data_IF_622588855607
#
_entry.id   IF_622588855607
#
_cell.length_a   1.000
_cell.length_b   1.000
_cell.length_c   1.000
_cell.angle_alpha   90.00
_cell.angle_beta   90.00
_cell.angle_gamma   90.00
#
_symmetry.space_group_name_H-M   'P 1'
#
loop_
_entity.id
_entity.type
_entity.pdbx_description
1 polymer ?
#
# COMPACT_ATOMS: atom_id res chain seq x y z
N UNK A 1 2.24 33.41 22.83
CA UNK A 1 1.13 34.66 22.84
C UNK A 1 0.91 35.71 23.62
N UNK A 2 -0.54 35.25 23.75
CA UNK A 2 -1.03 36.42 24.93
C UNK A 2 -0.31 35.86 26.49
N UNK A 3 -0.68 34.87 26.97
CA UNK A 3 0.41 33.81 28.59
C UNK A 3 1.89 34.32 28.63
N UNK A 4 2.15 34.81 27.09
CA UNK A 4 3.77 34.19 27.32
C UNK A 4 4.17 35.76 27.36
N UNK A 5 3.66 37.02 26.75
CA UNK A 5 3.84 38.33 26.39
C UNK A 5 2.99 39.40 27.47
N UNK A 6 2.03 38.28 28.18
CA UNK A 6 0.93 38.69 29.27
C UNK A 6 0.36 40.43 27.91
N UNK A 7 -0.13 39.88 26.99
CA UNK A 7 -0.71 40.84 26.02
C UNK A 7 -2.47 40.43 25.90
N UNK A 8 -3.36 41.32 25.43
CA UNK A 8 -4.93 41.29 24.79
C UNK A 8 -4.45 41.09 23.48
N UNK A 9 -5.21 40.18 23.23
CA UNK A 9 -5.89 39.81 21.38
C UNK A 9 -7.35 40.50 21.16
N UNK A 10 -7.13 41.10 20.46
CA UNK A 10 -7.93 41.41 19.73
C UNK A 10 -8.73 39.93 18.47
N UNK A 11 -9.34 39.62 18.29
CA UNK A 11 -9.96 39.06 17.53
C UNK A 11 -11.21 39.38 16.39
N UNK A 12 -10.84 38.97 15.23
CA UNK A 12 -12.08 39.70 14.43
C UNK A 12 -12.43 38.46 13.39
N UNK A 13 -13.40 38.41 12.99
CA UNK A 13 -13.83 37.09 11.86
C UNK A 13 -14.81 37.57 10.75
N UNK A 14 -14.16 37.70 9.55
CA UNK A 14 -14.78 38.29 8.22
C UNK A 14 -14.87 36.77 7.44
N UNK A 15 -16.15 37.08 6.76
CA UNK A 15 -16.73 35.79 5.69
C UNK A 15 -15.96 36.53 4.10
N UNK A 16 -15.41 35.95 3.28
CA UNK A 16 -15.30 35.70 1.76
C UNK A 16 -16.71 36.01 1.26
N UNK A 17 -17.53 36.93 0.82
CA UNK A 17 -18.82 36.91 0.07
C UNK A 17 -18.61 36.50 -1.37
N UNK A 18 -17.51 36.11 -2.02
CA UNK A 18 -17.20 35.50 -3.47
C UNK A 18 -16.75 34.01 -3.18
N UNK A 19 -16.88 33.35 -4.42
CA UNK A 19 -16.28 31.50 -4.27
C UNK A 19 -15.25 31.37 -3.55
N UNK A 20 -15.91 30.55 -2.79
CA UNK A 20 -14.81 29.54 -1.39
C UNK A 20 -14.77 30.28 -0.27
N UNK A 21 -17.00 30.37 0.32
CA UNK A 21 -17.29 31.23 1.47
C UNK A 21 -16.12 30.99 2.50
N UNK A 22 -15.23 31.07 2.85
CA UNK A 22 -13.83 30.99 3.85
C UNK A 22 -14.20 32.02 4.95
N UNK A 23 -14.10 31.20 6.05
CA UNK A 23 -14.78 32.57 7.34
C UNK A 23 -12.78 32.50 7.72
N UNK A 24 -12.11 33.54 7.94
CA UNK A 24 -11.02 34.34 8.25
C UNK A 24 -11.25 34.95 9.78
N UNK A 25 -10.24 34.00 10.42
CA UNK A 25 -10.13 34.47 11.83
C UNK A 25 -8.99 35.05 11.93
N UNK A 26 -9.20 36.75 12.45
CA UNK A 26 -8.15 37.53 12.38
C UNK A 26 -7.58 37.43 13.69
N UNK A 27 -6.12 37.16 13.95
CA UNK A 27 -5.51 37.75 15.64
C UNK A 27 -5.11 39.06 15.95
N UNK A 28 -5.48 40.25 16.42
CA UNK A 28 -5.09 41.46 16.40
C UNK A 28 -4.25 41.68 17.45
N UNK A 29 -2.84 41.59 17.40
CA UNK A 29 -2.06 42.37 18.57
C UNK A 29 -1.72 44.01 18.78
N UNK A 30 -2.22 44.51 19.91
CA UNK A 30 -1.70 46.32 20.13
C UNK A 30 -0.96 46.38 20.69
N UNK A 31 -0.53 45.60 21.91
CA UNK A 31 0.55 45.89 22.90
C UNK A 31 1.81 45.03 22.93
N UNK A 32 3.03 46.05 22.63
CA UNK A 32 4.51 45.09 22.89
C UNK A 32 4.46 44.49 21.76
N UNK A 33 4.39 44.89 20.56
CA UNK A 33 4.11 44.66 19.11
C UNK A 33 5.78 44.92 18.35
N UNK A 34 6.45 45.95 18.89
CA UNK A 34 8.11 46.09 18.52
C UNK A 34 9.22 44.40 19.67
N UNK A 35 8.20 44.56 20.51
CA UNK A 35 9.10 43.30 21.63
C UNK A 35 9.11 42.24 20.88
N UNK A 36 7.58 41.77 20.15
CA UNK A 36 7.30 40.83 19.68
C UNK A 36 7.52 40.39 18.73
N UNK A 37 7.89 41.75 17.93
CA UNK A 37 8.59 41.23 16.54
C UNK A 37 10.08 41.35 16.85
N UNK A 38 10.82 41.93 17.48
CA UNK A 38 12.17 41.43 17.96
C UNK A 38 12.24 39.91 18.15
N UNK A 39 11.83 39.98 19.42
CA UNK A 39 11.99 38.65 19.66
C UNK A 39 11.93 37.40 18.99
N UNK A 40 10.54 37.65 17.97
CA UNK A 40 10.36 36.53 17.16
C UNK A 40 10.86 36.50 15.82
N UNK A 41 11.79 37.82 15.73
CA UNK A 41 12.99 37.85 14.33
C UNK A 41 11.84 37.85 13.43
N UNK A 42 10.41 38.66 13.28
CA UNK A 42 9.49 38.37 12.28
C UNK A 42 9.85 39.47 11.12
N UNK A 43 10.71 40.41 11.53
CA UNK A 43 11.45 41.05 9.99
C UNK A 43 12.67 40.89 9.70
N UNK A 44 13.21 39.49 10.10
CA UNK A 44 14.39 39.76 9.72
C UNK A 44 13.94 38.26 8.56
N UNK A 45 15.23 38.00 7.71
CA UNK A 45 15.53 36.02 7.28
C UNK A 45 15.44 35.44 7.99
N UNK A 46 14.59 34.27 8.07
CA UNK A 46 14.58 33.11 8.96
C UNK A 46 15.82 32.89 9.44
N UNK A 47 16.30 32.46 10.48
CA UNK A 47 17.52 31.74 10.77
C UNK A 47 17.88 30.66 10.76
N UNK A 48 17.58 29.99 9.71
CA UNK A 48 16.96 28.28 9.92
C UNK A 48 18.29 27.71 10.91
N UNK A 49 19.44 28.02 10.41
CA UNK A 49 20.62 27.47 11.23
C UNK A 49 20.36 27.42 12.74
N UNK A 50 19.78 28.63 13.05
CA UNK A 50 19.39 27.99 14.39
C UNK A 50 18.93 27.51 15.26
N UNK A 51 17.44 27.47 14.47
CA UNK A 51 16.42 26.40 14.49
C UNK A 51 17.31 25.31 14.76
N UNK A 52 17.83 24.79 13.49
CA UNK A 52 18.46 23.32 13.47
C UNK A 52 19.60 23.33 14.62
N UNK A 53 19.80 23.48 15.67
CA UNK A 53 20.53 23.01 16.55
C UNK A 53 19.36 22.37 17.56
N UNK A 54 18.51 22.39 17.90
CA UNK A 54 17.70 21.98 18.81
C UNK A 54 16.52 20.84 18.05
N UNK A 55 16.65 19.74 18.01
CA UNK A 55 14.95 19.89 17.55
C UNK A 55 13.46 19.77 17.72
N UNK A 56 13.47 20.05 19.53
CA UNK A 56 12.30 20.30 19.85
C UNK A 56 12.11 22.18 19.14
N UNK A 57 13.05 22.43 19.05
CA UNK A 57 12.85 24.05 18.10
C UNK A 57 12.43 23.72 17.14
N UNK A 58 12.99 23.00 15.92
CA UNK A 58 12.28 22.02 14.73
C UNK A 58 11.08 21.37 14.47
N UNK A 59 10.83 20.67 15.64
CA UNK A 59 9.40 19.98 16.12
C UNK A 59 8.49 21.71 16.12
N UNK A 60 8.77 22.30 17.24
CA UNK A 60 7.93 23.57 17.43
C UNK A 60 7.48 24.70 16.20
N UNK A 61 8.63 24.11 15.69
CA UNK A 61 8.86 25.73 14.12
C UNK A 61 7.76 24.49 13.36
N UNK A 62 7.46 23.62 13.14
CA UNK A 62 7.57 23.06 11.97
C UNK A 62 5.66 22.66 12.48
N UNK A 63 5.50 22.49 13.55
CA UNK A 63 3.77 22.36 14.24
C UNK A 63 3.63 24.14 13.85
N UNK A 64 3.84 25.18 14.42
CA UNK A 64 3.48 26.07 14.06
C UNK A 64 3.18 26.39 11.96
N UNK A 65 4.47 25.85 11.51
CA UNK A 65 4.24 26.25 10.11
C UNK A 65 3.29 25.38 9.52
N UNK A 66 2.91 24.27 10.06
CA UNK A 66 1.57 23.54 9.59
C UNK A 66 0.55 24.05 9.73
N UNK A 67 0.02 25.09 11.24
CA UNK A 67 -0.96 25.43 11.62
C UNK A 67 -1.22 26.38 10.26
N UNK A 68 0.08 27.45 9.74
CA UNK A 68 0.05 28.04 8.93
C UNK A 68 -0.11 28.00 7.14
N UNK A 69 0.07 26.94 7.06
CA UNK A 69 0.24 26.52 5.43
C UNK A 69 0.24 25.04 5.21
N UNK A 70 0.13 23.90 6.46
CA UNK A 70 -0.12 22.67 6.11
C UNK A 70 -1.05 21.94 5.92
N UNK A 71 -1.05 21.27 4.85
CA UNK A 71 -2.57 19.94 5.29
C UNK A 71 -2.16 18.64 5.07
N UNK A 72 -3.30 17.94 5.40
CA UNK A 72 -2.97 16.54 5.40
C UNK A 72 -4.06 15.55 4.95
N UNK A 73 -4.35 14.72 3.68
CA UNK A 73 -5.15 14.03 3.31
C UNK A 73 -6.00 13.02 5.04
N UNK A 74 -7.09 12.74 4.65
CA UNK A 74 -7.59 11.70 5.11
C UNK A 74 -7.04 10.69 5.27
N UNK A 75 -6.46 9.78 6.40
CA UNK A 75 -6.22 8.50 6.68
C UNK A 75 -6.99 7.77 5.77
N UNK A 76 -8.43 7.77 5.10
CA UNK A 76 -9.40 7.12 4.48
C UNK A 76 -9.21 7.40 3.28
N UNK A 77 -8.07 8.26 2.29
CA UNK A 77 -8.11 8.60 1.00
C UNK A 77 -7.48 7.62 0.05
N UNK A 78 -7.53 7.27 -0.88
CA UNK A 78 -6.59 6.57 -1.83
C UNK A 78 -5.01 6.94 -1.61
N UNK A 79 -4.97 8.12 -1.52
CA UNK A 79 -3.63 8.56 -1.44
C UNK A 79 -2.63 8.94 -0.03
N UNK A 80 -1.51 9.02 0.90
CA UNK A 80 -1.31 9.79 1.85
C UNK A 80 -0.91 10.75 1.17
N UNK A 81 -0.67 11.93 1.85
CA UNK A 81 -0.63 12.91 1.33
C UNK A 81 -0.28 14.13 2.38
N UNK A 82 0.68 15.08 2.75
CA UNK A 82 0.87 16.09 3.61
C UNK A 82 1.93 17.17 2.92
N UNK A 83 1.24 18.23 2.84
CA UNK A 83 1.97 19.21 2.07
C UNK A 83 1.85 20.33 2.93
N UNK A 84 3.04 21.28 2.76
CA UNK A 84 3.50 23.05 3.51
C UNK A 84 3.31 23.80 2.46
N UNK A 85 2.63 24.53 2.09
CA UNK A 85 2.44 25.42 0.68
C UNK A 85 3.11 27.24 1.11
N UNK A 86 4.13 27.22 0.16
CA UNK A 86 5.10 28.94 0.31
C UNK A 86 4.88 29.35 -0.63
N UNK A 87 5.27 30.74 -0.75
CA UNK A 87 5.37 31.69 -2.22
C UNK A 87 6.69 31.38 -2.36
N UNK A 88 7.63 31.30 -1.38
CA UNK A 88 9.33 31.82 -1.58
C UNK A 88 9.90 30.16 -1.72
N UNK A 89 11.04 30.03 -2.70
CA UNK A 89 11.55 28.82 -3.13
C UNK A 89 12.36 28.88 -1.77
N UNK A 90 13.28 29.52 -1.57
CA UNK A 90 14.34 29.79 -0.38
C UNK A 90 14.00 29.30 0.64
N UNK A 91 13.10 29.65 1.13
CA UNK A 91 11.98 29.18 2.01
C UNK A 91 11.67 27.64 2.22
N UNK A 92 11.08 27.11 0.89
CA UNK A 92 11.14 26.06 0.74
C UNK A 92 12.10 24.61 0.94
N UNK A 93 13.15 25.52 0.83
CA UNK A 93 14.73 24.87 0.45
C UNK A 93 14.93 24.88 2.08
N UNK A 94 14.42 25.76 2.93
CA UNK A 94 14.90 25.61 3.87
C UNK A 94 14.03 24.82 5.38
N UNK A 95 12.56 24.76 4.43
CA UNK A 95 11.29 23.94 4.75
C UNK A 95 11.99 22.35 4.90
N UNK A 96 12.85 22.02 3.64
CA UNK A 96 13.42 20.74 3.47
C UNK A 96 14.09 19.86 4.26
N UNK A 97 15.24 20.92 4.90
CA UNK A 97 16.35 20.98 5.83
C UNK A 97 15.47 20.87 7.38
N UNK A 98 14.63 21.21 7.70
CA UNK A 98 14.19 21.18 8.86
C UNK A 98 13.49 19.97 8.69
N UNK A 99 12.75 19.48 7.93
CA UNK A 99 12.13 18.23 7.94
C UNK A 99 13.23 17.00 7.59
N UNK A 100 14.45 17.36 7.79
CA UNK A 100 15.50 15.94 7.00
C UNK A 100 16.56 15.82 8.61
N UNK A 101 15.67 17.30 9.39
CA UNK A 101 16.52 17.15 10.53
C UNK A 101 15.59 16.46 11.38
N UNK A 102 14.34 15.80 11.28
CA UNK A 102 13.51 15.12 11.71
C UNK A 102 13.41 13.45 11.22
N UNK A 103 14.65 13.25 10.32
CA UNK A 103 14.29 12.10 9.47
C UNK A 103 12.82 12.58 8.23
N UNK A 104 12.37 13.07 7.98
CA UNK A 104 11.73 13.24 6.79
C UNK A 104 11.52 13.76 5.90
N UNK A 105 11.81 12.54 4.97
CA UNK A 105 12.40 13.11 3.29
C UNK A 105 11.30 14.07 2.79
N UNK A 106 11.31 15.26 2.48
CA UNK A 106 10.05 15.57 1.62
C UNK A 106 10.78 16.17 0.34
N UNK A 107 9.58 16.09 -0.63
CA UNK A 107 10.32 17.04 -2.30
C UNK A 107 9.32 18.55 -2.24
N UNK A 108 9.93 18.59 -2.98
CA UNK A 108 9.35 20.08 -3.85
C UNK A 108 8.64 20.26 -5.10
N UNK A 109 7.79 20.80 -4.93
CA UNK A 109 7.13 21.06 -6.72
C UNK A 109 7.02 22.20 -6.34
N UNK A 110 6.86 23.02 -7.68
CA UNK A 110 6.24 24.39 -7.94
C UNK A 110 4.92 24.19 -8.62
N UNK A 111 3.84 24.98 -7.52
CA UNK A 111 2.22 24.70 -8.56
C UNK A 111 1.98 25.71 -8.10
N UNK A 112 1.53 26.64 -9.83
CA UNK A 112 0.98 28.47 -9.93
C UNK A 112 2.30 28.65 -9.40
N UNK A 113 1.97 29.57 -8.38
CA UNK A 113 3.04 30.46 -7.68
C UNK A 113 3.05 30.45 -6.35
N UNK A 114 2.90 28.85 -6.00
CA UNK A 114 3.74 28.54 -4.65
C UNK A 114 4.47 27.38 -4.70
N UNK A 115 5.38 27.52 -4.14
CA UNK A 115 6.39 25.57 -3.97
C UNK A 115 5.67 25.01 -2.77
N UNK A 116 5.65 23.93 -2.62
CA UNK A 116 4.33 22.66 -2.06
C UNK A 116 5.92 21.72 -1.75
N UNK A 117 6.03 22.08 -0.62
CA UNK A 117 7.17 20.87 0.10
C UNK A 117 5.78 20.18 0.52
N UNK A 118 5.79 18.65 0.07
CA UNK A 118 4.83 17.43 0.40
C UNK A 118 5.76 15.95 0.96
N UNK A 119 4.89 15.23 1.65
CA UNK A 119 5.93 13.93 1.76
C UNK A 119 4.49 12.82 1.24
N UNK A 120 4.82 11.80 0.34
CA UNK A 120 3.70 10.72 0.24
C UNK A 120 4.09 9.05 1.07
N UNK A 121 5.07 9.36 1.57
CA UNK A 121 5.41 7.80 2.29
C UNK A 121 3.98 7.72 3.88
N UNK A 122 3.24 7.12 3.72
CA UNK A 122 2.60 6.79 4.49
C UNK A 122 2.76 6.88 6.37
N UNK A 123 4.05 6.10 6.86
CA UNK A 123 5.08 6.28 7.91
C UNK A 123 5.36 7.37 8.02
N UNK A 124 6.09 8.33 6.68
CA UNK A 124 6.60 9.56 7.41
C UNK A 124 5.89 10.93 7.53
N UNK A 125 4.56 10.75 6.80
CA UNK A 125 3.26 11.77 7.12
C UNK A 125 2.97 10.91 8.95
N UNK A 126 2.86 9.58 9.29
CA UNK A 126 2.41 9.81 10.77
C UNK A 126 3.47 10.55 11.38
N UNK A 127 4.70 9.75 11.54
CA UNK A 127 5.76 10.68 11.85
C UNK A 127 5.85 11.92 12.14
N UNK A 128 5.60 12.72 11.28
CA UNK A 128 5.42 14.10 10.90
C UNK A 128 4.21 14.76 12.50
N UNK A 129 2.84 14.03 12.08
CA UNK A 129 2.03 14.13 12.94
C UNK A 129 2.74 14.24 14.48
N UNK A 130 3.19 12.65 14.52
CA UNK A 130 3.33 12.57 15.70
C UNK A 130 4.77 13.46 16.36
N UNK A 131 5.81 14.04 15.37
CA UNK A 131 6.41 15.12 15.60
C UNK A 131 6.18 16.39 16.28
N UNK A 132 5.12 16.90 15.55
CA UNK A 132 4.53 18.16 16.14
C UNK A 132 3.22 17.98 17.32
N UNK A 133 3.25 16.68 17.92
CA UNK A 133 2.75 17.06 19.10
C UNK A 133 1.20 16.58 18.92
N UNK A 134 0.88 16.43 17.79
CA UNK A 134 -0.80 15.89 17.44
C UNK A 134 -1.23 14.48 17.70
N UNK A 135 -0.94 14.00 18.97
CA UNK A 135 -0.89 12.68 19.51
C UNK A 135 -2.33 11.40 18.97
N UNK A 136 -3.34 12.18 19.47
CA UNK A 136 -4.43 11.35 19.42
C UNK A 136 -5.12 11.51 18.07
N UNK A 137 -4.46 12.89 16.91
CA UNK A 137 -4.47 12.23 15.34
C UNK A 137 -3.49 11.03 15.00
N UNK A 138 -2.43 11.06 15.08
CA UNK A 138 -1.43 9.93 14.60
C UNK A 138 -2.11 8.70 15.70
N UNK A 139 -2.27 8.22 16.55
CA UNK A 139 -3.18 6.83 17.05
C UNK A 139 -4.16 7.03 16.12
N UNK A 140 -5.22 7.74 15.59
CA UNK A 140 -6.61 7.35 14.80
C UNK A 140 -5.88 7.02 13.40
N UNK A 141 -4.41 7.96 13.16
CA UNK A 141 -3.86 7.98 11.70
C UNK A 141 -3.57 6.65 11.77
N UNK A 142 -2.79 6.26 12.20
CA UNK A 142 -2.34 5.01 12.39
C UNK A 142 -3.21 4.04 12.20
N UNK A 143 -4.18 3.85 13.33
CA UNK A 143 -5.04 2.25 13.34
C UNK A 143 -5.57 2.11 12.16
N UNK A 144 -6.25 3.78 11.61
CA UNK A 144 -6.75 3.21 10.20
C UNK A 144 -5.74 2.83 9.19
N UNK A 145 -4.69 2.67 8.89
CA UNK A 145 -3.51 2.54 8.18
C UNK A 145 -3.47 1.13 8.52
N UNK A 146 -3.39 0.79 9.75
CA UNK A 146 -3.07 -0.50 9.87
C UNK A 146 -3.90 -1.59 9.42
N UNK A 147 -5.35 -0.82 9.75
CA UNK A 147 -6.56 -1.94 9.27
C UNK A 147 -6.61 -2.09 7.95
N UNK A 148 -6.40 -0.81 7.14
CA UNK A 148 -6.23 -0.57 5.34
C UNK A 148 -4.96 -1.98 5.46
N UNK A 149 -3.96 -1.88 5.38
CA UNK A 149 -2.69 -2.88 5.35
C UNK A 149 -3.04 -4.31 5.34
N UNK A 150 -3.46 -4.63 6.75
CA UNK A 150 -4.19 -6.08 7.03
C UNK A 150 -5.40 -6.07 6.24
N UNK A 151 -6.34 -5.59 5.80
CA UNK A 151 -6.87 -5.45 4.42
C UNK A 151 -7.15 -6.17 3.17
N UNK A 152 -6.20 -5.23 3.12
CA UNK A 152 -5.37 -5.45 1.83
C UNK A 152 -4.66 -6.50 1.60
N UNK A 153 -3.52 -6.92 2.73
CA UNK A 153 -2.94 -8.00 2.67
C UNK A 153 -4.23 -9.32 2.96
N UNK A 154 -4.76 -9.34 3.29
CA UNK A 154 -5.70 -10.30 3.15
C UNK A 154 -6.60 -10.18 1.67
N UNK A 155 -7.20 -9.39 1.41
CA UNK A 155 -7.90 -9.37 -0.04
C UNK A 155 -6.30 -10.26 -1.23
N UNK A 156 -5.48 -10.00 -0.71
CA UNK A 156 -4.53 -9.99 -2.09
C UNK A 156 -4.40 -11.88 -1.60
N UNK A 157 -4.10 -12.56 -0.48
CA UNK A 157 -3.81 -13.96 0.02
C UNK A 157 -5.04 -14.45 -0.71
N UNK A 158 -6.38 -14.06 -0.17
CA UNK A 158 -7.67 -14.46 -0.82
C UNK A 158 -7.91 -14.56 -2.23
N UNK A 159 -7.34 -13.47 -2.49
CA UNK A 159 -7.30 -13.31 -4.33
C UNK A 159 -6.67 -13.97 -5.18
N UNK A 160 -5.19 -14.54 -4.56
CA UNK A 160 -4.44 -16.13 -4.83
C UNK A 160 -4.86 -17.48 -4.57
N UNK A 161 -5.46 -17.10 -3.68
CA UNK A 161 -6.61 -19.02 -3.20
C UNK A 161 -7.33 -18.72 -4.58
N UNK A 162 -8.25 -17.83 -4.29
CA UNK A 162 -9.04 -17.99 -5.27
C UNK A 162 -8.32 -18.60 -7.17
N UNK A 163 -7.21 -17.64 -7.47
CA UNK A 163 -6.65 -17.78 -8.89
C UNK A 163 -6.37 -19.44 -8.92
N UNK A 164 -5.65 -19.62 -7.56
CA UNK A 164 -4.86 -21.02 -7.61
C UNK A 164 -6.32 -22.06 -7.73
N UNK A 165 -7.20 -22.04 -7.25
CA UNK A 165 -8.45 -23.01 -7.38
C UNK A 165 -8.62 -23.00 -8.89
N UNK A 166 -9.42 -21.78 -9.27
CA UNK A 166 -9.53 -21.78 -10.20
C UNK A 166 -8.95 -22.13 -11.46
N UNK A 167 -7.58 -22.24 -11.47
CA UNK A 167 -6.63 -23.12 -12.37
C UNK A 167 -6.32 -24.71 -12.23
N UNK A 168 -6.95 -24.93 -10.42
CA UNK A 168 -6.53 -26.48 -10.46
C UNK A 168 -7.57 -27.18 -11.39
N UNK A 169 -9.13 -25.92 -10.96
CA UNK A 169 -10.05 -26.81 -11.52
C UNK A 169 -10.41 -27.03 -13.16
N UNK A 170 -9.99 -25.95 -13.93
CA UNK A 170 -9.90 -25.73 -15.59
C UNK A 170 -8.71 -27.19 -15.69
N UNK A 171 -7.42 -27.24 -14.91
CA UNK A 171 -6.51 -27.88 -15.25
C UNK A 171 -7.29 -29.53 -15.09
N UNK A 172 -8.09 -30.06 -13.91
CA UNK A 172 -8.23 -30.94 -13.91
C UNK A 172 -9.54 -31.22 -14.49
N UNK A 173 -10.77 -30.42 -15.22
CA UNK A 173 -11.23 -30.69 -16.11
C UNK A 173 -10.71 -31.31 -17.36
N UNK A 174 -9.61 -30.55 -17.68
CA UNK A 174 -9.09 -30.99 -18.41
C UNK A 174 -8.07 -32.70 -18.89
N UNK A 175 -8.10 -32.61 -17.60
CA UNK A 175 -7.41 -33.92 -17.07
C UNK A 175 -8.49 -35.23 -17.40
N UNK A 176 -9.43 -35.14 -16.62
CA UNK A 176 -10.37 -35.59 -16.60
C UNK A 176 -10.98 -35.99 -17.84
N UNK A 177 -11.37 -35.32 -18.47
CA UNK A 177 -11.53 -35.14 -19.80
C UNK A 177 -10.46 -36.16 -20.96
N UNK A 178 -9.02 -35.74 -20.87
CA UNK A 178 -7.71 -36.41 -21.55
C UNK A 178 -8.27 -37.83 -20.83
N UNK A 179 -8.29 -37.91 -19.72
CA UNK A 179 -8.62 -39.39 -19.29
C UNK A 179 -9.98 -40.42 -19.90
N UNK A 180 -11.22 -39.66 -19.53
CA UNK A 180 -12.41 -40.31 -20.20
C UNK A 180 -12.23 -40.67 -21.84
N UNK A 181 -11.52 -39.88 -22.59
CA UNK A 181 -11.16 -39.83 -24.21
C UNK A 181 -9.95 -41.52 -24.16
N UNK A 182 -9.50 -41.81 -23.11
CA UNK A 182 -8.34 -42.59 -23.16
C UNK A 182 -9.19 -44.38 -23.03
N UNK A 183 -10.20 -43.83 -21.72
CA UNK A 183 -11.43 -45.33 -21.68
C UNK A 183 -12.42 -45.68 -22.34
N UNK A 184 -12.64 -44.79 -23.57
CA UNK A 184 -12.84 -45.07 -24.75
C UNK A 184 -12.85 -46.57 -25.40
N UNK A 185 -11.33 -46.55 -25.67
CA UNK A 185 -10.24 -47.44 -26.89
C UNK A 185 -9.55 -48.09 -26.08
N UNK A 186 -9.23 -48.03 -24.80
CA UNK A 186 -8.06 -49.48 -23.98
C UNK A 186 -8.68 -48.92 -22.64
N UNK A 187 -8.45 -50.17 -21.29
CA UNK A 187 -8.54 -50.24 -20.08
C UNK A 187 -7.13 -49.18 -19.41
N UNK A 188 -7.79 -48.78 -18.50
CA UNK A 188 -6.57 -47.81 -17.78
C UNK A 188 -5.60 -48.64 -17.25
N UNK A 189 -5.91 -50.15 -16.49
CA UNK A 189 -4.92 -51.19 -16.27
C UNK A 189 -4.19 -51.31 -17.39
N UNK A 190 -4.29 -50.76 -18.84
CA UNK A 190 -3.22 -51.30 -19.89
C UNK A 190 -1.92 -50.22 -19.84
N UNK A 191 -2.47 -48.63 -19.22
CA UNK A 191 -1.35 -48.07 -19.03
C UNK A 191 -0.63 -48.25 -18.11
N UNK A 192 0.40 -48.49 -18.08
CA UNK A 192 1.66 -49.09 -17.11
C UNK A 192 1.25 -47.99 -15.84
N UNK A 193 1.78 -48.94 -14.94
CA UNK A 193 1.28 -48.94 -13.22
C UNK A 193 1.19 -47.29 -12.63
N UNK A 194 2.51 -46.70 -13.10
CA UNK A 194 1.99 -45.24 -12.62
C UNK A 194 0.99 -44.44 -13.48
N UNK A 195 0.54 -44.42 -14.39
CA UNK A 195 -0.26 -43.65 -15.30
C UNK A 195 -1.76 -44.01 -14.92
N UNK A 196 -2.05 -45.67 -14.47
CA UNK A 196 -3.18 -45.91 -14.15
C UNK A 196 -3.79 -45.64 -12.87
N UNK A 197 -2.56 -45.47 -11.82
CA UNK A 197 -2.65 -45.20 -10.95
C UNK A 197 -3.03 -43.62 -10.43
N UNK A 198 -2.36 -42.55 -11.60
CA UNK A 198 -2.43 -41.51 -11.44
C UNK A 198 -4.20 -41.00 -12.17
N UNK A 199 -4.85 -41.94 -13.42
CA UNK A 199 -6.11 -41.33 -13.56
C UNK A 199 -6.75 -41.61 -12.51
N UNK A 200 -6.69 -43.42 -11.84
CA UNK A 200 -7.20 -42.91 -10.74
C UNK A 200 -7.41 -42.10 -9.93
N UNK A 201 -6.55 -41.51 -9.52
CA UNK A 201 -6.28 -40.81 -7.96
C UNK A 201 -7.35 -39.55 -8.57
N UNK A 202 -6.91 -39.20 -9.98
CA UNK A 202 -7.57 -37.74 -10.35
C UNK A 202 -9.41 -37.84 -10.63
N UNK A 203 -9.59 -39.11 -10.77
CA UNK A 203 -10.89 -39.52 -11.07
C UNK A 203 -11.89 -39.15 -9.22
N UNK A 204 -11.14 -40.00 -8.23
CA UNK A 204 -11.40 -40.12 -7.10
C UNK A 204 -11.44 -38.69 -6.35
N UNK A 205 -9.97 -37.38 -6.91
CA UNK A 205 -10.10 -36.42 -6.30
C UNK A 205 -9.95 -35.27 -7.07
N UNK A 206 -11.20 -34.77 -7.99
CA UNK A 206 -11.20 -34.45 -8.91
C UNK A 206 -10.67 -32.96 -8.29
N UNK A 207 -10.82 -32.29 -6.87
CA UNK A 207 -10.42 -31.17 -7.11
C UNK A 207 -9.45 -31.06 -6.42
N UNK A 208 -8.70 -31.97 -6.27
CA UNK A 208 -6.51 -32.06 -5.68
C UNK A 208 -6.12 -31.32 -6.75
N UNK A 209 -5.46 -30.55 -5.90
CA UNK A 209 -4.54 -29.92 -6.59
C UNK A 209 -3.45 -31.11 -6.92
N UNK A 210 -2.19 -30.35 -7.88
CA UNK A 210 -1.24 -31.48 -8.42
C UNK A 210 0.23 -31.94 -6.97
N UNK A 211 -0.27 -30.75 -6.23
CA UNK A 211 0.75 -31.29 -5.19
C UNK A 211 -0.01 -32.50 -4.31
N UNK A 212 -1.43 -32.09 -4.19
CA UNK A 212 -1.59 -33.28 -3.13
C UNK A 212 -1.86 -34.39 -3.74
N UNK A 213 -2.00 -34.44 -5.14
CA UNK A 213 -1.82 -35.78 -6.02
C UNK A 213 -0.40 -36.14 -5.96
N UNK A 214 0.46 -35.76 -5.80
CA UNK A 214 1.68 -35.69 -5.72
C UNK A 214 1.94 -36.69 -4.11
N UNK A 215 1.34 -36.17 -3.22
CA UNK A 215 1.48 -36.51 -1.67
C UNK A 215 0.90 -38.11 -1.63
N UNK A 216 -0.53 -37.84 -2.17
CA UNK A 216 -1.41 -39.30 -2.56
C UNK A 216 -0.57 -40.88 -2.85
N UNK A 217 -0.10 -39.96 -4.30
CA UNK A 217 0.45 -40.96 -4.84
C UNK A 217 1.62 -41.33 -4.42
N UNK A 218 2.46 -40.67 -3.78
CA UNK A 218 3.49 -41.14 -2.79
C UNK A 218 3.69 -41.67 -1.65
N UNK A 219 2.36 -41.76 -1.13
CA UNK A 219 1.75 -42.30 -0.04
C UNK A 219 1.32 -44.02 -0.50
N UNK A 220 1.18 -44.06 -1.82
CA UNK A 220 0.71 -45.29 -2.38
C UNK A 220 2.00 -46.23 -2.88
N UNK A 221 2.99 -45.19 -3.58
CA UNK A 221 3.59 -45.99 -4.10
C UNK A 221 5.06 -46.33 -3.59
N UNK A 222 5.02 -45.72 -2.61
CA UNK A 222 6.15 -45.02 -1.52
C UNK A 222 7.60 -44.96 -2.55
N UNK A 223 7.50 -43.67 -3.54
CA UNK A 223 7.88 -42.89 -4.25
C UNK A 223 8.06 -41.57 -4.00
N UNK A 224 9.07 -40.45 -4.49
CA UNK A 224 9.10 -39.09 -3.78
C UNK A 224 9.05 -38.57 -5.01
N UNK A 225 7.74 -38.59 -6.01
CA UNK A 225 7.19 -37.54 -6.77
C UNK A 225 6.71 -36.05 -6.55
N UNK A 226 7.41 -35.15 -7.37
CA UNK A 226 6.90 -33.76 -7.20
C UNK A 226 6.15 -33.64 -7.87
N UNK A 227 5.10 -32.69 -7.67
CA UNK A 227 4.48 -31.48 -8.06
C UNK A 227 4.61 -31.54 -9.84
N UNK A 228 5.83 -31.15 -10.13
CA UNK A 228 6.34 -31.38 -11.48
C UNK A 228 6.20 -32.56 -12.13
N UNK A 229 6.73 -33.69 -11.26
CA UNK A 229 6.55 -35.31 -11.83
C UNK A 229 5.67 -35.43 -12.19
N UNK A 230 4.38 -35.11 -11.34
CA UNK A 230 2.90 -35.69 -11.60
C UNK A 230 2.11 -34.73 -12.98
N UNK A 231 3.11 -33.72 -13.26
CA UNK A 231 2.40 -32.67 -14.38
C UNK A 231 3.27 -33.42 -16.12
N UNK A 232 4.17 -33.87 -15.54
CA UNK A 232 4.95 -34.91 -16.28
C UNK A 232 4.15 -35.61 -16.72
N UNK A 233 3.86 -36.90 -15.63
CA UNK A 233 2.88 -37.49 -16.04
C UNK A 233 1.63 -37.31 -17.26
N UNK A 234 0.66 -36.12 -16.25
CA UNK A 234 -0.56 -35.81 -17.34
C UNK A 234 -0.22 -34.89 -18.43
N UNK A 235 1.18 -35.18 -18.79
CA UNK A 235 1.54 -34.21 -20.12
C UNK A 235 1.56 -35.84 -21.07
N UNK A 236 1.85 -36.74 -20.59
CA UNK A 236 1.81 -37.94 -21.34
C UNK A 236 0.32 -38.89 -21.43
N UNK A 237 -0.24 -38.49 -19.97
CA UNK A 237 -1.41 -38.78 -20.57
C UNK A 237 -2.08 -38.35 -21.56
N UNK A 238 -2.29 -36.51 -21.96
CA UNK A 238 -2.81 -36.08 -22.43
C UNK A 238 -2.28 -36.65 -24.06
N UNK A 239 -0.77 -36.72 -24.19
CA UNK A 239 -0.47 -36.71 -25.45
C UNK A 239 -0.95 -38.47 -26.27
N UNK A 240 -0.65 -39.02 -25.05
CA UNK A 240 -1.56 -40.74 -25.18
C UNK A 240 -3.30 -40.28 -25.43
N UNK A 241 -4.10 -39.57 -25.25
CA UNK A 241 -5.46 -39.48 -25.42
C UNK A 241 -5.29 -38.71 -26.69
N UNK A 242 -4.24 -37.79 -27.17
CA UNK A 242 -4.64 -37.03 -28.26
C UNK A 242 -4.17 -38.25 -29.62
N UNK A 243 -3.16 -39.15 -29.49
CA UNK A 243 -2.87 -40.24 -30.17
C UNK A 243 -4.36 -40.72 -31.02
N UNK A 244 -5.03 -41.82 -29.49
CA UNK A 244 -6.05 -42.47 -29.98
C UNK A 244 -7.10 -41.81 -30.33
N UNK A 245 -7.63 -40.48 -30.48
CA UNK A 245 -8.27 -39.62 -30.96
C UNK A 245 -7.86 -39.66 -32.50
N UNK A 246 -6.96 -39.20 -33.10
CA UNK A 246 -6.27 -39.09 -33.78
C UNK A 246 -5.96 -40.07 -35.20
N UNK A 247 -5.93 -41.73 -34.69
CA UNK A 247 -6.12 -43.36 -35.24
C UNK A 247 -7.53 -42.97 -35.81
N UNK A 248 -8.64 -42.84 -34.75
CA UNK A 248 -9.62 -43.22 -35.21
C UNK A 248 -9.92 -41.85 -36.40
N UNK A 249 -9.37 -40.80 -36.93
CA UNK A 249 -10.04 -39.64 -37.75
C UNK A 249 -9.22 -40.43 -38.89
N UNK A 250 -7.82 -41.38 -39.19
CA UNK A 250 -7.67 -41.98 -40.25
C UNK A 250 -8.23 -43.39 -41.19
N UNK A 251 -9.36 -43.72 -40.33
CA UNK A 251 -10.44 -44.89 -40.42
C UNK A 251 -11.50 -44.42 -41.09
N UNK A 252 -11.69 -43.64 -41.62
CA UNK A 252 -12.89 -43.21 -42.28
C UNK A 252 -12.86 -41.96 -43.49
#
# INVERSE_FOLDING_TARGET
>A
MAQHYQVKLKTTISKMMKLNKKTIYSVIVLEKVQQIIEDLGLLNDLNVKDILKNENRVRAYLAGLFMGCGSVNSPTSSTYHLELSVSDEAFAEDILKLLAKIDIPAKIIKRRAQYVVYVKKAIKVADFICNIGATNTYLMFEDIRIQRDFYNNNNRVNNCDIANFVRTNVASKSQLADIAQIEKYVSLQSLGEELALLCQLRKENPEDSLKNLADKFNQITNKSITKSGINHLFIRIKKLAESLKSGEKNDK
#
